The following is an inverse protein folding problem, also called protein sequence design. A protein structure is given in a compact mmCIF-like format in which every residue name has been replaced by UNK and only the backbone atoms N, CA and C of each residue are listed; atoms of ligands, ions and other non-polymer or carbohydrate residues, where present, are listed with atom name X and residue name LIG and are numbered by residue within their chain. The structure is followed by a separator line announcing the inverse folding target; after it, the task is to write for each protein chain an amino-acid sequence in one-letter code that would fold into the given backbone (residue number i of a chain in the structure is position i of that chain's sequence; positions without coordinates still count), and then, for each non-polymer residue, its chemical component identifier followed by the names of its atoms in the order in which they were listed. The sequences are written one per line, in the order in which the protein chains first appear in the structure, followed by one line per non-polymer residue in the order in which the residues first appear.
data_IF_609644131485
#
_entry.id   IF_609644131485
#
_cell.length_a   1.000
_cell.length_b   1.000
_cell.length_c   1.000
_cell.angle_alpha   90.00
_cell.angle_beta   90.00
_cell.angle_gamma   90.00
#
_symmetry.space_group_name_H-M   'P 1'
#
loop_
_entity.id
_entity.type
_entity.pdbx_description
1 polymer ?
#
# COMPACT_ATOMS: atom_id res chain seq x y z
N UNK A 1 -14.73 2.05 -14.62
CA UNK A 1 -13.87 1.90 -13.80
C UNK A 1 -14.00 0.19 -12.75
N UNK A 2 -12.54 -0.37 -13.15
CA UNK A 2 -13.03 -1.77 -12.27
C UNK A 2 -12.01 -1.84 -11.00
N UNK A 3 -12.76 -2.78 -9.91
CA UNK A 3 -12.06 -3.02 -8.74
C UNK A 3 -11.39 -3.87 -8.83
N UNK A 4 -9.98 -3.78 -7.99
CA UNK A 4 -9.17 -5.28 -8.25
C UNK A 4 -9.01 -5.42 -7.26
N UNK A 5 -8.99 -6.75 -6.80
CA UNK A 5 -8.76 -7.57 -5.71
C UNK A 5 -7.32 -7.81 -5.41
N UNK A 6 -6.38 -7.94 -4.34
CA UNK A 6 -5.15 -8.25 -3.66
C UNK A 6 -4.67 -9.09 -4.89
N UNK A 7 -5.05 -10.38 -4.88
CA UNK A 7 -4.51 -11.29 -5.61
C UNK A 7 -3.97 -10.43 -7.32
N UNK A 8 -5.24 -10.13 -7.77
CA UNK A 8 -4.80 -9.78 -9.37
C UNK A 8 -3.77 -8.93 -9.10
N UNK A 9 -3.61 -7.76 -8.19
CA UNK A 9 -2.72 -6.99 -8.04
C UNK A 9 -1.32 -7.92 -7.70
N UNK A 10 -0.98 -8.73 -7.05
CA UNK A 10 0.03 -9.46 -6.63
C UNK A 10 0.49 -9.95 -7.89
N UNK A 11 -0.75 -11.13 -8.31
CA UNK A 11 0.00 -11.67 -9.63
C UNK A 11 0.31 -10.80 -10.81
N UNK A 12 0.11 -9.33 -11.07
CA UNK A 12 0.47 -8.21 -11.52
C UNK A 12 1.99 -7.93 -11.49
N UNK A 13 1.75 -8.37 -10.40
CA UNK A 13 3.38 -7.34 -9.85
C UNK A 13 4.64 -8.54 -9.59
N UNK A 14 4.18 -9.81 -9.18
CA UNK A 14 5.34 -10.51 -9.04
C UNK A 14 5.50 -11.51 -10.28
N UNK A 15 4.16 -11.60 -11.27
CA UNK A 15 4.66 -12.68 -12.52
C UNK A 15 5.01 -13.94 -12.27
N UNK A 16 4.54 -14.40 -10.89
CA UNK A 16 5.19 -16.05 -10.58
C UNK A 16 3.96 -16.97 -11.33
N UNK A 17 2.92 -16.51 -11.77
CA UNK A 17 1.66 -17.34 -12.35
C UNK A 17 1.60 -17.20 -13.59
N UNK A 18 2.14 -17.54 -14.74
CA UNK A 18 1.68 -17.55 -16.37
C UNK A 18 0.48 -16.87 -16.39
N UNK A 19 -0.06 -17.97 -16.12
CA UNK A 19 -1.68 -17.31 -16.89
C UNK A 19 -2.17 -16.65 -16.17
N UNK A 20 -2.38 -16.49 -14.61
CA UNK A 20 -2.95 -15.31 -14.11
C UNK A 20 -2.40 -13.97 -14.19
N UNK A 21 -1.11 -13.95 -14.47
CA UNK A 21 -0.05 -12.86 -14.22
C UNK A 21 -0.30 -12.37 -16.15
N UNK A 22 -0.39 -13.12 -16.61
CA UNK A 22 -1.21 -12.17 -18.24
C UNK A 22 -2.65 -11.93 -18.11
N UNK A 23 -3.30 -12.52 -17.67
CA UNK A 23 -4.63 -12.07 -17.41
C UNK A 23 -4.75 -10.62 -16.99
N UNK A 24 -4.34 -10.65 -15.73
CA UNK A 24 -3.74 -9.11 -15.12
C UNK A 24 -3.25 -8.12 -15.52
N UNK A 25 -2.40 -8.53 -16.27
CA UNK A 25 -1.39 -7.51 -16.88
C UNK A 25 -2.26 -6.74 -17.94
N UNK A 26 -2.93 -7.67 -19.09
CA UNK A 26 -3.57 -7.88 -20.04
C UNK A 26 -4.80 -6.48 -19.42
N UNK A 27 -5.65 -6.57 -18.19
CA UNK A 27 -6.94 -6.23 -17.86
C UNK A 27 -6.23 -4.82 -17.45
N UNK A 28 -5.01 -4.50 -16.44
CA UNK A 28 -4.48 -3.11 -15.88
C UNK A 28 -3.77 -2.52 -17.13
N UNK A 29 -3.25 -3.33 -18.02
CA UNK A 29 -2.14 -2.20 -18.95
C UNK A 29 -3.18 -2.12 -20.17
N UNK A 30 -4.55 -2.59 -20.61
CA UNK A 30 -5.63 -2.41 -21.23
C UNK A 30 -6.67 -0.70 -20.32
N UNK A 31 -6.10 -1.16 -19.05
CA UNK A 31 -7.36 0.44 -18.61
C UNK A 31 -6.42 1.69 -18.81
N UNK A 32 -7.31 2.66 -19.20
CA UNK A 32 -6.90 3.94 -19.42
C UNK A 32 -7.37 5.62 -18.28
N UNK A 33 -6.90 6.26 -18.38
CA UNK A 33 -7.27 7.32 -17.48
C UNK A 33 -8.48 7.42 -17.46
N UNK A 34 -9.22 7.61 -18.10
CA UNK A 34 -10.61 7.28 -18.09
C UNK A 34 -11.76 6.28 -17.51
N UNK A 35 -10.79 5.02 -17.48
CA UNK A 35 -11.50 4.30 -16.76
C UNK A 35 -10.25 3.17 -16.21
N UNK A 36 -9.73 3.66 -15.42
CA UNK A 36 -8.59 2.94 -14.87
C UNK A 36 -9.33 1.48 -13.78
N UNK A 37 -7.89 0.83 -13.26
CA UNK A 37 -8.26 -0.11 -12.40
C UNK A 37 -8.22 0.68 -11.00
N UNK A 38 -9.51 0.33 -10.17
CA UNK A 38 -9.97 0.46 -9.11
C UNK A 38 -9.11 -0.04 -8.04
N UNK A 39 -7.80 0.56 -6.72
CA UNK A 39 -7.14 0.07 -5.81
C UNK A 39 -7.69 0.73 -4.48
N UNK A 40 -8.32 -0.13 -3.43
CA UNK A 40 -8.39 0.16 -2.81
C UNK A 40 -7.38 0.23 -1.41
N UNK A 41 -7.41 1.60 -0.58
CA UNK A 41 -6.47 1.40 0.55
C UNK A 41 -6.38 -0.07 1.42
N UNK A 42 -7.57 -0.86 1.35
CA UNK A 42 -7.44 -2.24 1.97
C UNK A 42 -6.76 -3.49 1.20
N UNK A 43 -6.85 -2.88 -0.32
CA UNK A 43 -6.17 -3.48 -0.92
C UNK A 43 -4.99 -3.56 -0.82
N UNK A 44 -4.88 -2.13 -1.39
CA UNK A 44 -2.87 -1.85 -0.99
C UNK A 44 -2.40 -2.43 -0.22
N UNK A 45 -2.30 -1.85 1.14
CA UNK A 45 -2.09 -2.19 2.65
C UNK A 45 -1.76 -3.71 2.58
N UNK A 46 -3.01 -4.65 2.10
CA UNK A 46 -2.76 -6.34 2.07
C UNK A 46 -2.09 -6.88 1.18
N UNK A 47 -1.71 -6.03 -0.10
CA UNK A 47 -1.04 -6.35 -1.26
C UNK A 47 0.93 -5.88 -0.82
N UNK A 48 1.09 -4.67 -0.33
CA UNK A 48 2.55 -4.48 0.46
C UNK A 48 2.27 -5.98 1.52
N UNK A 49 1.82 -6.10 2.56
CA UNK A 49 1.96 -6.97 3.27
C UNK A 49 2.29 -8.90 2.66
N UNK A 50 1.66 -9.12 1.98
CA UNK A 50 2.00 -10.64 0.91
C UNK A 50 3.63 -10.51 0.48
N UNK A 51 3.24 -8.83 -0.15
CA UNK A 51 5.25 -8.66 -1.00
C UNK A 51 5.96 -8.83 0.47
N UNK A 52 5.84 -8.54 1.23
CA UNK A 52 6.62 -8.48 2.56
C UNK A 52 7.23 -9.82 3.08
N UNK A 53 5.84 -10.22 3.31
CA UNK A 53 5.99 -11.48 4.10
C UNK A 53 5.78 -12.81 2.99
N UNK A 54 5.15 -13.08 2.18
CA UNK A 54 4.96 -14.10 1.30
C UNK A 54 6.31 -14.32 0.69
N UNK A 55 6.47 -12.83 -0.12
CA UNK A 55 7.53 -13.00 -1.25
C UNK A 55 9.11 -12.36 -0.71
N UNK A 56 8.92 -11.95 0.50
CA UNK A 56 10.30 -11.94 1.05
C UNK A 56 10.94 -10.56 0.37
N UNK A 57 10.31 -9.41 -0.22
CA UNK A 57 10.28 -8.37 -0.57
C UNK A 57 10.96 -7.14 -0.05
N UNK A 58 12.13 -6.94 -0.07
CA UNK A 58 12.91 -5.92 0.82
C UNK A 58 11.99 -4.75 0.56
N UNK A 59 12.58 -3.65 1.92
CA UNK A 59 11.66 -2.54 1.99
C UNK A 59 11.51 -1.47 0.95
N UNK A 60 12.97 -1.25 0.44
CA UNK A 60 13.61 -0.61 -0.74
C UNK A 60 12.61 -0.67 -1.97
N UNK A 61 12.71 -2.03 -2.38
CA UNK A 61 11.92 -2.46 -3.78
C UNK A 61 10.09 -2.24 -3.18
N UNK A 62 9.83 -2.44 -2.32
CA UNK A 62 8.44 -2.18 -1.56
C UNK A 62 8.24 -0.60 -2.19
N UNK A 63 8.93 0.43 -1.50
CA UNK A 63 8.76 1.55 -1.44
C UNK A 63 8.80 1.55 -3.14
N UNK A 64 9.65 1.16 -4.28
CA UNK A 64 9.81 1.51 -5.47
C UNK A 64 8.39 0.97 -6.02
N UNK A 65 8.01 -0.43 -5.77
CA UNK A 65 6.50 -0.77 -6.56
C UNK A 65 5.46 0.11 -5.79
N UNK A 66 5.28 0.61 -4.45
CA UNK A 66 4.03 1.36 -4.21
C UNK A 66 4.03 3.13 -4.85
N UNK A 67 5.27 3.46 -5.12
CA UNK A 67 5.52 4.83 -5.59
C UNK A 67 5.14 4.64 -7.35
N UNK A 68 5.10 3.56 -7.93
CA UNK A 68 5.08 3.35 -8.80
C UNK A 68 3.75 2.68 -9.42
N UNK A 69 2.57 2.47 -8.29
CA UNK A 69 1.58 1.82 -8.58
C UNK A 69 0.38 3.00 -8.30
N UNK A 70 1.15 3.96 -6.85
CA UNK A 70 0.41 5.17 -6.94
C UNK A 70 0.62 6.49 -7.94
N UNK A 71 1.70 6.24 -9.25
CA UNK A 71 1.92 7.18 -10.43
C UNK A 71 1.50 6.40 -11.46
N UNK A 72 1.11 5.13 -11.30
CA UNK A 72 0.75 4.84 -12.47
C UNK A 72 -0.57 5.31 -13.35
N UNK A 73 -0.78 5.74 -14.78
CA UNK A 73 -2.01 6.47 -15.31
C UNK A 73 -3.21 5.03 -15.30
N UNK A 74 -3.04 3.78 -15.29
CA UNK A 74 -4.03 3.28 -15.43
C UNK A 74 -4.50 2.10 -14.08
N UNK A 75 -4.12 3.00 -12.96
CA UNK A 75 -4.81 2.73 -11.81
C UNK A 75 -5.21 3.93 -11.45
N UNK A 76 -6.27 4.06 -10.40
CA UNK A 76 -7.47 4.92 -9.30
C UNK A 76 -6.55 4.28 -7.66
N UNK A 77 -5.68 5.01 -7.26
CA UNK A 77 -5.80 4.10 -5.91
C UNK A 77 -6.12 5.10 -4.62
N UNK A 78 -7.16 4.99 -4.29
CA UNK A 78 -7.85 5.17 -2.79
C UNK A 78 -7.31 6.26 -1.98
N UNK A 79 -7.71 7.12 -1.40
CA UNK A 79 -6.73 8.22 -0.83
C UNK A 79 -5.68 8.69 -0.74
N UNK A 80 -4.75 8.72 -2.27
CA UNK A 80 -3.46 8.20 -2.83
C UNK A 80 -3.20 9.54 -1.96
N UNK A 81 -3.34 11.02 -1.33
CA UNK A 81 -2.66 11.59 -0.66
C UNK A 81 -2.02 10.86 0.52
N UNK A 82 -3.17 10.29 1.12
CA UNK A 82 -2.73 9.63 2.34
C UNK A 82 -1.71 8.67 2.32
N UNK A 83 -1.94 7.58 0.98
CA UNK A 83 -0.68 6.68 0.57
C UNK A 83 0.41 6.94 0.41
N UNK A 84 0.75 8.54 -0.34
CA UNK A 84 1.97 9.39 -0.41
C UNK A 84 2.57 9.35 0.94
N UNK A 85 1.90 10.22 1.90
CA UNK A 85 2.34 10.48 3.01
C UNK A 85 3.08 9.50 3.87
N UNK A 86 1.89 8.19 3.84
CA UNK A 86 2.55 6.78 4.70
C UNK A 86 3.55 6.01 3.63
N UNK A 87 3.71 6.39 2.46
CA UNK A 87 5.30 5.80 1.91
C UNK A 87 6.48 6.66 2.40
N UNK A 88 6.04 7.99 2.59
CA UNK A 88 7.52 8.56 2.92
C UNK A 88 7.73 8.49 4.97
N UNK A 89 6.76 8.04 5.12
CA UNK A 89 6.90 7.79 6.82
C UNK A 89 7.85 6.39 6.65
N UNK A 90 6.92 5.38 5.63
CA UNK A 90 7.70 4.47 5.33
C UNK A 90 9.01 4.56 5.10
N UNK A 91 9.50 4.84 4.16
CA UNK A 91 10.97 5.25 4.02
C UNK A 91 11.52 6.01 5.17
N UNK A 92 11.33 6.44 6.04
CA UNK A 92 12.15 7.74 6.60
C UNK A 92 11.82 7.30 8.04
N UNK A 93 11.01 6.67 8.36
CA UNK A 93 10.41 6.44 9.79
C UNK A 93 10.93 4.79 10.46
N UNK A 94 10.77 3.54 9.22
CA UNK A 94 11.07 2.79 9.65
C UNK A 94 9.80 2.16 10.10
N UNK A 95 8.53 2.27 9.89
CA UNK A 95 7.41 2.27 10.53
C UNK A 95 7.03 0.94 9.23
N UNK A 96 5.91 0.15 9.49
CA UNK A 96 5.23 -0.66 9.01
C UNK A 96 4.23 -0.32 7.93
N UNK A 97 4.12 -0.21 6.62
CA UNK A 97 3.58 0.51 5.72
C UNK A 97 1.64 0.48 6.09
N UNK A 98 1.53 -0.58 6.52
CA UNK A 98 0.24 -0.48 7.13
C UNK A 98 0.08 0.34 8.13
N UNK A 99 0.90 0.50 9.07
CA UNK A 99 0.97 1.16 10.27
C UNK A 99 1.20 2.73 10.27
N UNK A 100 1.73 2.99 9.22
CA UNK A 100 1.91 4.54 8.53
C UNK A 100 0.69 4.99 8.38
N UNK A 101 0.10 4.33 6.98
CA UNK A 101 -1.22 3.98 6.84
C UNK A 101 -2.27 4.44 7.73
N UNK A 102 -2.05 3.82 8.46
CA UNK A 102 -3.37 4.06 9.94
C UNK A 102 -3.41 5.46 10.61
N UNK A 103 -2.12 5.87 10.80
CA UNK A 103 -1.67 7.12 12.14
C UNK A 103 -1.73 7.86 10.30
N UNK A 104 -1.65 8.02 9.11
CA UNK A 104 -1.63 8.89 8.25
C UNK A 104 -3.63 9.50 8.17
N UNK A 105 -4.10 7.84 8.54
CA UNK A 105 -5.76 8.07 8.39
C UNK A 105 -6.49 9.40 9.35
N UNK A 106 -5.61 8.44 10.31
CA UNK A 106 -6.16 9.17 11.74
C UNK A 106 -5.74 11.05 11.29
N UNK A 107 -4.79 10.94 11.44
CA UNK A 107 -4.52 12.65 10.94
C UNK A 107 -5.59 13.37 10.26
N UNK A 108 -5.54 12.69 9.70
CA UNK A 108 -6.24 12.97 8.04
C UNK A 108 -7.96 13.23 8.35
N UNK A 109 -8.36 12.13 9.93
CA UNK A 109 -9.82 12.07 9.91
C UNK A 109 -9.90 13.51 11.39
N UNK A 110 -9.06 13.80 11.60
CA UNK A 110 -8.81 15.22 12.94
C UNK A 110 -8.44 14.71 14.15
N UNK A 111 -7.41 13.37 14.06
CA UNK A 111 -7.27 12.67 15.30
C UNK A 111 -5.86 13.38 15.42
N UNK A 112 -5.58 13.63 17.31
CA UNK A 112 -4.65 14.59 17.49
C UNK A 112 -3.65 13.39 17.48
N UNK A 113 -4.15 11.84 17.80
CA UNK A 113 -2.59 11.04 17.71
C UNK A 113 -3.49 10.07 17.52
N UNK A 114 -2.77 9.33 17.47
CA UNK A 114 -2.80 7.45 17.09
C UNK A 114 -2.60 6.52 18.24
N UNK A 115 -3.07 5.43 18.74
CA UNK A 115 -2.35 4.95 20.34
C UNK A 115 -2.27 3.62 19.78
N UNK A 116 -1.51 2.32 20.31
CA UNK A 116 -0.80 1.14 19.68
C UNK A 116 -0.34 0.80 21.13
N UNK A 117 -0.59 -0.40 20.94
CA UNK A 117 0.10 -1.34 22.33
C UNK A 117 1.80 -1.61 21.39
N UNK A 118 1.70 -1.78 20.20
CA UNK A 118 2.63 -2.35 19.02
C UNK A 118 3.62 -1.55 19.28
N UNK A 119 4.93 -2.12 19.93
CA UNK A 119 6.34 -1.31 20.11
C UNK A 119 6.95 -0.65 18.94
N UNK A 120 6.77 -1.79 18.33
CA UNK A 120 7.33 -0.95 17.00
C UNK A 120 6.69 0.05 16.18
N UNK A 121 5.70 -0.06 16.18
CA UNK A 121 4.71 1.09 15.80
C UNK A 121 4.93 2.29 16.32
N UNK A 122 5.26 2.27 18.00
CA UNK A 122 5.47 3.45 18.47
C UNK A 122 6.33 3.94 17.94
N UNK A 123 7.35 2.94 17.76
CA UNK A 123 8.83 3.28 17.74
C UNK A 123 8.98 4.40 16.78
N UNK A 124 8.74 3.95 15.51
CA UNK A 124 8.83 5.53 14.26
C UNK A 124 8.78 7.19 14.69
N UNK A 125 7.49 7.04 15.82
CA UNK A 125 6.86 8.40 16.10
C UNK A 125 6.05 8.32 15.71
N UNK A 126 5.06 7.72 14.99
CA UNK A 126 3.73 7.93 14.29
C UNK A 126 3.10 7.68 15.24
N UNK A 127 2.87 6.81 16.17
CA UNK A 127 2.11 6.17 17.40
C UNK A 127 2.77 6.28 18.44
N UNK A 128 1.61 6.68 19.23
CA UNK A 128 1.74 6.80 21.04
C UNK A 128 1.51 5.11 21.58
N UNK A 129 2.70 4.52 22.35
CA UNK A 129 2.64 3.59 22.97
C UNK A 129 1.82 3.40 24.14
N UNK A 130 0.78 3.19 23.99
CA UNK A 130 -0.35 2.79 25.40
C UNK A 130 0.35 2.05 26.33
N UNK A 131 0.76 2.55 27.25
CA UNK A 131 1.43 1.77 28.46
C UNK A 131 0.94 2.39 29.86
N UNK A 132 1.37 1.51 30.92
CA UNK A 132 0.88 1.99 32.22
C UNK A 132 2.30 2.25 32.73
#
# INVERSE_FOLDING_TARGET
MIGLDTNVLVRYLAQDDPGQAALATRLIEGSEAEAPGFVSTVTLVQTVRVLAKAYGTARGDIATIVEGLLRSRELAVQDAEIHYLALRAFQTDAIDYGDAVIAETGKRAGCVETVTFDRRAAAGGQMRLLAS
#
